data_IF_065782855762
#
_entry.id   IF_065782855762
#
_cell.length_a   1.000
_cell.length_b   1.000
_cell.length_c   1.000
_cell.angle_alpha   90.00
_cell.angle_beta   90.00
_cell.angle_gamma   90.00
#
_symmetry.space_group_name_H-M   'P 1'
#
loop_
_entity.id
_entity.type
_entity.pdbx_description
1 polymer ?
#
# COMPACT_ATOMS: atom_id res chain seq x y z
N UNK A 1 38.49 -23.63 53.39
CA UNK A 1 37.92 -22.65 52.67
C UNK A 1 36.74 -22.93 51.31
N UNK A 2 36.24 -22.35 50.97
CA UNK A 2 34.75 -22.61 50.14
C UNK A 2 34.90 -23.10 48.66
N UNK A 3 34.26 -24.59 48.95
CA UNK A 3 33.66 -24.92 47.91
C UNK A 3 32.82 -23.83 46.80
N UNK A 4 33.17 -23.79 45.34
CA UNK A 4 32.33 -22.97 44.38
C UNK A 4 31.61 -23.83 43.39
N UNK A 5 30.10 -23.88 43.53
CA UNK A 5 29.95 -24.70 42.59
C UNK A 5 29.67 -23.67 41.88
N UNK A 6 29.73 -23.49 40.73
CA UNK A 6 29.17 -22.67 39.37
C UNK A 6 28.05 -23.84 38.29
N UNK A 7 26.49 -22.84 38.40
CA UNK A 7 25.73 -23.42 37.76
C UNK A 7 25.71 -23.33 36.50
N UNK A 8 25.91 -24.51 35.47
CA UNK A 8 25.08 -24.17 33.91
C UNK A 8 23.78 -23.61 34.15
N UNK A 9 23.43 -22.66 33.49
CA UNK A 9 22.30 -22.28 32.97
C UNK A 9 22.17 -22.73 31.64
N UNK A 10 21.47 -24.05 30.88
CA UNK A 10 21.76 -24.37 29.64
C UNK A 10 19.86 -24.20 29.75
N UNK A 11 19.35 -22.85 29.13
CA UNK A 11 18.07 -22.67 29.13
C UNK A 11 17.90 -23.34 27.42
N UNK A 12 17.15 -24.41 27.81
CA UNK A 12 16.48 -25.49 26.86
C UNK A 12 14.91 -25.12 26.73
N UNK A 13 15.03 -24.56 25.39
CA UNK A 13 14.05 -23.81 24.68
C UNK A 13 13.34 -25.29 24.22
N UNK A 14 12.67 -26.18 25.30
CA UNK A 14 11.42 -26.97 24.97
C UNK A 14 10.25 -26.58 24.27
N UNK A 15 10.25 -26.02 23.19
CA UNK A 15 9.10 -25.63 22.67
C UNK A 15 9.32 -25.79 21.43
N UNK A 16 8.68 -26.51 20.93
CA UNK A 16 8.49 -27.54 19.44
C UNK A 16 7.55 -26.12 19.21
N UNK A 17 8.57 -25.35 18.24
CA UNK A 17 8.08 -24.28 17.65
C UNK A 17 7.14 -25.17 16.38
N UNK A 18 5.59 -25.09 16.74
CA UNK A 18 4.54 -25.88 15.48
C UNK A 18 4.73 -24.78 14.55
N UNK A 19 5.26 -25.38 13.70
CA UNK A 19 5.25 -24.94 12.26
C UNK A 19 3.93 -24.16 12.11
N UNK A 20 3.72 -22.64 12.02
CA UNK A 20 2.60 -22.55 11.34
C UNK A 20 2.40 -23.62 10.21
N UNK A 21 1.22 -24.07 10.38
CA UNK A 21 0.54 -24.18 8.98
C UNK A 21 0.12 -23.18 8.12
N UNK A 22 1.14 -22.45 7.17
CA UNK A 22 0.58 -21.67 6.17
C UNK A 22 -0.35 -22.06 5.35
N UNK A 23 -1.87 -21.57 6.23
CA UNK A 23 -2.56 -21.94 5.59
C UNK A 23 -2.95 -21.04 4.22
N UNK A 24 -2.69 -22.08 3.30
CA UNK A 24 -2.83 -21.31 1.92
C UNK A 24 -4.03 -20.47 1.72
N UNK A 25 -3.81 -18.87 1.81
CA UNK A 25 -4.86 -17.81 1.46
C UNK A 25 -5.60 -18.51 0.38
N UNK A 26 -6.85 -19.03 0.89
CA UNK A 26 -7.45 -20.13 0.16
C UNK A 26 -7.22 -20.33 -1.44
N UNK A 27 -6.83 -21.53 -1.63
CA UNK A 27 -6.57 -22.26 -3.07
C UNK A 27 -7.97 -21.64 -3.95
N UNK A 28 -8.47 -20.85 -4.15
CA UNK A 28 -9.32 -20.66 -5.06
C UNK A 28 -9.48 -18.90 -5.92
N UNK A 29 -8.72 -18.98 -7.41
CA UNK A 29 -9.68 -17.78 -8.23
C UNK A 29 -9.88 -16.53 -7.97
N UNK A 30 -8.86 -15.79 -7.69
CA UNK A 30 -8.87 -14.14 -7.69
C UNK A 30 -8.36 -13.93 -9.50
N UNK A 31 -9.56 -13.86 -10.09
CA UNK A 31 -9.21 -13.72 -11.70
C UNK A 31 -9.07 -12.19 -11.68
N UNK A 32 -7.77 -12.38 -12.34
CA UNK A 32 -6.95 -10.90 -13.00
C UNK A 32 -5.25 -10.84 -12.03
N UNK A 33 -4.99 -10.01 -12.62
CA UNK A 33 -2.90 -10.13 -11.52
C UNK A 33 -3.64 -9.27 -10.76
N UNK A 34 -2.89 -10.33 -9.18
CA UNK A 34 -2.62 -9.27 -8.40
C UNK A 34 -1.19 -8.49 -8.05
N UNK A 35 -1.35 -7.64 -7.59
CA UNK A 35 0.07 -6.50 -7.74
C UNK A 35 0.52 -6.23 -6.64
N UNK A 36 -0.79 -6.45 -5.00
CA UNK A 36 0.23 -6.12 -4.09
C UNK A 36 -0.73 -7.11 -2.82
N UNK A 37 0.44 -7.82 -2.23
CA UNK A 37 -0.01 -8.05 -1.27
C UNK A 37 -0.25 -7.48 0.28
N UNK A 38 -0.94 -7.12 0.76
CA UNK A 38 -0.97 -5.97 2.03
C UNK A 38 -1.57 -6.70 2.93
N UNK A 39 -0.85 -6.76 4.71
CA UNK A 39 -1.44 -7.25 5.97
C UNK A 39 -1.86 -6.25 6.45
N UNK A 40 -2.96 -5.88 7.25
CA UNK A 40 -3.38 -4.83 7.79
C UNK A 40 -3.50 -5.50 9.41
N UNK A 41 -2.65 -4.93 10.25
CA UNK A 41 -2.99 -5.74 12.10
C UNK A 41 -4.07 -4.95 12.52
N UNK A 42 -4.16 -3.59 12.08
CA UNK A 42 -5.59 -3.33 12.90
C UNK A 42 -6.49 -3.69 12.84
N UNK A 43 -6.81 -4.58 11.30
CA UNK A 43 -8.41 -5.09 10.82
C UNK A 43 -8.06 -6.58 11.08
N UNK A 44 -7.02 -7.29 11.53
CA UNK A 44 -6.10 -8.15 11.23
C UNK A 44 -7.31 -9.35 9.70
N UNK A 45 -6.79 -8.14 8.69
CA UNK A 45 -7.32 -8.44 7.10
C UNK A 45 -6.03 -8.55 6.29
N UNK A 46 -5.77 -9.71 5.81
CA UNK A 46 -5.13 -9.66 4.94
C UNK A 46 -5.78 -8.93 3.13
N UNK A 47 -5.52 -8.09 2.54
CA UNK A 47 -6.07 -7.48 1.53
C UNK A 47 -4.86 -8.06 0.03
N UNK A 48 -5.81 -8.16 -0.05
CA UNK A 48 -4.96 -8.26 -2.30
C UNK A 48 -5.64 -7.20 -3.10
N UNK A 49 -4.82 -6.37 -4.30
CA UNK A 49 -5.37 -5.46 -4.94
C UNK A 49 -4.81 -5.54 -6.52
N UNK A 50 -5.14 -5.37 -7.43
CA UNK A 50 -4.41 -5.41 -8.89
C UNK A 50 -5.71 -5.62 -9.76
N UNK A 51 -5.83 -5.95 -10.92
CA UNK A 51 -6.71 -6.11 -12.05
C UNK A 51 -7.93 -6.95 -11.85
N UNK A 52 -8.17 -6.95 -10.38
CA UNK A 52 -9.05 -7.98 -9.53
C UNK A 52 -10.38 -8.21 -10.28
N UNK A 53 -11.08 -9.16 -10.46
CA UNK A 53 -12.63 -9.25 -11.24
C UNK A 53 -13.14 -10.51 -10.84
N UNK A 54 -13.13 -11.03 -9.87
CA UNK A 54 -13.73 -11.83 -8.74
C UNK A 54 -12.74 -12.54 -7.99
N UNK A 55 -13.24 -13.13 -6.54
CA UNK A 55 -12.97 -13.46 -5.47
C UNK A 55 -13.50 -14.83 -4.81
N UNK A 56 -13.39 -15.81 -4.74
CA UNK A 56 -14.41 -17.05 -4.46
C UNK A 56 -15.77 -17.07 -4.64
N UNK A 57 -15.48 -16.65 -6.46
CA UNK A 57 -16.55 -16.70 -6.76
C UNK A 57 -17.71 -15.19 -6.90
N UNK A 58 -17.02 -14.49 -6.34
CA UNK A 58 -17.75 -13.08 -6.24
C UNK A 58 -17.35 -12.16 -6.73
N UNK A 59 -18.10 -11.14 -7.08
CA UNK A 59 -17.22 -9.94 -7.99
C UNK A 59 -16.92 -9.01 -7.52
N UNK A 60 -15.65 -8.92 -7.72
CA UNK A 60 -14.63 -8.08 -7.20
C UNK A 60 -14.10 -7.28 -8.40
N UNK A 61 -13.69 -5.97 -7.87
CA UNK A 61 -13.07 -4.89 -8.82
C UNK A 61 -11.64 -3.92 -8.00
N UNK A 62 -10.62 -4.38 -8.31
CA UNK A 62 -9.60 -3.64 -7.93
C UNK A 62 -8.96 -4.25 -6.22
N UNK A 63 -9.96 -4.81 -5.64
CA UNK A 63 -9.26 -4.76 -4.16
C UNK A 63 -10.45 -5.95 -3.18
N UNK A 64 -10.57 -7.14 -2.69
CA UNK A 64 -10.21 -7.66 -2.17
C UNK A 64 -9.71 -7.85 -0.38
N UNK A 65 -10.34 -8.36 0.20
CA UNK A 65 -9.70 -8.53 1.74
C UNK A 65 -10.20 -10.33 2.28
N UNK A 66 -9.39 -10.75 3.05
CA UNK A 66 -9.23 -12.15 3.34
C UNK A 66 -9.22 -11.91 4.85
N UNK A 67 -10.05 -12.66 5.58
CA UNK A 67 -10.62 -12.48 6.96
C UNK A 67 -9.75 -14.20 7.70
N UNK A 68 -9.19 -14.66 6.91
CA UNK A 68 -8.93 -16.45 7.61
C UNK A 68 -10.04 -17.11 7.30
N UNK A 69 -10.68 -16.88 6.66
CA UNK A 69 -11.80 -18.03 6.00
C UNK A 69 -12.85 -17.72 4.97
N UNK A 70 -12.58 -16.34 4.38
CA UNK A 70 -13.63 -16.03 3.21
C UNK A 70 -12.65 -14.63 2.44
N UNK A 71 -13.00 -14.24 1.05
CA UNK A 71 -12.77 -13.31 0.64
C UNK A 71 -14.13 -12.63 0.38
N UNK A 72 -13.75 -11.09 1.07
CA UNK A 72 -14.87 -9.90 0.43
C UNK A 72 -14.32 -8.76 -0.28
N UNK A 73 -15.30 -8.42 -0.96
CA UNK A 73 -14.50 -7.19 -1.69
C UNK A 73 -14.58 -5.78 -1.06
N UNK A 74 -13.83 -5.33 -1.27
CA UNK A 74 -13.74 -3.36 -0.37
C UNK A 74 -14.50 -2.61 -2.02
N UNK A 75 -14.82 -2.25 -1.46
CA UNK A 75 -16.04 -0.97 -2.44
C UNK A 75 -16.86 -2.17 -3.20
N UNK A 76 -18.05 -0.85 -3.99
CA UNK A 76 -18.47 -1.65 -4.96
C UNK A 76 -18.35 -1.47 -6.08
N UNK A 77 -18.37 -2.72 -6.62
CA UNK A 77 -17.43 -2.87 -8.17
C UNK A 77 -18.23 -2.09 -8.95
N UNK A 78 -19.37 -1.89 -8.75
CA UNK A 78 -20.56 -0.80 -9.52
C UNK A 78 -19.98 0.52 -9.88
N UNK A 79 -19.44 1.35 -8.79
CA UNK A 79 -19.40 2.22 -8.24
C UNK A 79 -17.67 3.06 -9.37
N UNK A 80 -16.97 1.99 -9.36
CA UNK A 80 -15.35 1.77 -9.95
C UNK A 80 -15.92 1.82 -11.82
N UNK A 81 -14.59 2.53 -11.99
CA UNK A 81 -14.22 2.08 -13.94
C UNK A 81 -14.48 0.73 -14.64
N UNK A 82 -14.87 0.48 -15.75
CA UNK A 82 -14.85 -0.55 -16.89
C UNK A 82 -13.63 -1.14 -16.29
N UNK A 83 -12.14 -0.51 -16.62
CA UNK A 83 -11.52 -0.80 -16.42
C UNK A 83 -10.55 -0.40 -14.68
N UNK A 84 -10.36 -1.32 -14.05
CA UNK A 84 -9.47 -0.40 -12.70
C UNK A 84 -8.32 -1.33 -12.21
N UNK A 85 -7.67 -1.12 -12.02
CA UNK A 85 -6.08 -1.70 -11.62
C UNK A 85 -5.42 -0.75 -10.68
N UNK A 86 -5.13 -0.92 -9.70
CA UNK A 86 -4.73 -0.91 -8.36
C UNK A 86 -3.24 -1.28 -8.50
N UNK A 87 -2.46 -0.29 -8.03
CA UNK A 87 -1.15 -0.89 -8.55
C UNK A 87 -0.46 -1.28 -6.67
N UNK A 88 -0.87 -0.73 -5.40
CA UNK A 88 -0.42 -1.02 -3.73
C UNK A 88 -1.31 -0.25 -2.88
N UNK A 89 -1.55 -0.40 -1.64
CA UNK A 89 -2.31 -0.45 -0.65
C UNK A 89 -1.85 -0.38 0.50
N UNK A 90 -1.89 0.56 1.07
CA UNK A 90 -1.23 0.72 2.52
C UNK A 90 -2.14 1.55 3.63
N UNK A 91 -2.16 1.10 4.91
CA UNK A 91 -3.06 1.85 5.81
C UNK A 91 -2.13 3.00 6.25
N UNK A 92 -2.96 4.38 6.69
CA UNK A 92 -1.90 5.47 7.62
C UNK A 92 -3.02 6.19 8.17
N UNK A 93 -2.37 6.10 9.29
CA UNK A 93 -3.21 6.48 10.55
C UNK A 93 -4.74 5.04 10.39
N UNK A 94 -5.74 5.64 10.41
CA UNK A 94 -6.72 4.95 10.39
C UNK A 94 -7.83 4.87 8.82
N UNK A 95 -6.83 5.31 7.78
CA UNK A 95 -7.73 4.97 6.49
C UNK A 95 -6.37 4.44 5.68
N UNK A 96 -7.25 3.44 4.38
CA UNK A 96 -6.75 2.87 3.60
C UNK A 96 -6.45 3.90 2.53
N UNK A 97 -4.92 3.81 1.70
CA UNK A 97 -4.92 4.37 0.73
C UNK A 97 -4.60 3.64 -0.42
N UNK A 98 -4.84 3.74 -1.77
CA UNK A 98 -4.31 2.77 -2.70
C UNK A 98 -3.86 3.82 -3.81
N UNK A 99 -3.40 3.56 -5.16
CA UNK A 99 -3.20 4.13 -6.23
C UNK A 99 -3.15 3.59 -7.27
N UNK A 100 -3.79 3.59 -8.40
CA UNK A 100 -4.25 3.32 -9.39
C UNK A 100 -4.99 3.98 -10.57
N UNK A 101 -5.35 2.67 -11.76
CA UNK A 101 -6.73 3.36 -12.59
C UNK A 101 -7.70 3.09 -12.45
N UNK A 102 -8.89 3.61 -12.94
CA UNK A 102 -10.04 3.28 -13.09
C UNK A 102 -10.65 3.84 -11.05
N UNK A 103 -10.52 4.25 -10.81
CA UNK A 103 -11.08 5.02 -9.36
C UNK A 103 -11.49 6.30 -10.10
N UNK A 104 -13.13 6.52 -10.64
CA UNK A 104 -13.64 7.43 -10.83
C UNK A 104 -13.77 8.74 -9.86
N UNK A 105 -13.72 9.76 -10.73
CA UNK A 105 -14.52 11.33 -10.13
C UNK A 105 -15.72 11.89 -10.92
N UNK A 106 -16.41 11.81 -10.17
CA UNK A 106 -17.87 11.95 -10.69
C UNK A 106 -18.22 11.67 -12.34
N UNK A 107 -17.78 10.29 -12.44
CA UNK A 107 -17.97 9.51 -13.46
C UNK A 107 -16.63 9.79 -14.70
N UNK A 108 -15.59 10.37 -14.52
CA UNK A 108 -14.50 10.99 -15.05
C UNK A 108 -13.27 10.18 -14.62
N UNK A 109 -12.55 9.75 -15.87
CA UNK A 109 -11.42 9.05 -15.73
C UNK A 109 -10.47 9.52 -15.47
N UNK A 110 -9.73 10.09 -14.30
CA UNK A 110 -8.68 10.93 -14.31
C UNK A 110 -7.10 10.30 -14.58
N UNK A 111 -7.23 9.77 -15.18
CA UNK A 111 -5.83 8.66 -15.42
C UNK A 111 -5.57 8.23 -14.22
N UNK A 112 -4.45 8.26 -13.50
CA UNK A 112 -3.70 7.18 -12.46
C UNK A 112 -4.15 8.37 -11.36
N UNK A 113 -4.58 7.79 -9.91
CA UNK A 113 -5.52 8.65 -9.05
C UNK A 113 -5.00 7.79 -7.78
N UNK A 114 -4.31 8.72 -6.49
CA UNK A 114 -4.25 8.63 -5.69
C UNK A 114 -5.65 8.42 -4.77
N UNK A 115 -6.09 7.69 -3.81
CA UNK A 115 -7.92 7.21 -3.25
C UNK A 115 -7.78 6.79 -2.19
N UNK A 116 -8.47 7.22 -1.26
CA UNK A 116 -8.83 6.55 0.23
C UNK A 116 -9.98 5.60 0.39
N UNK A 117 -9.92 4.84 1.03
CA UNK A 117 -11.04 4.43 1.62
C UNK A 117 -12.02 5.06 2.06
N UNK A 118 -13.21 5.28 2.15
CA UNK A 118 -14.55 6.69 3.21
C UNK A 118 -15.11 5.29 4.16
N UNK A 119 -14.66 3.86 4.06
CA UNK A 119 -15.51 3.08 4.70
C UNK A 119 -16.97 2.40 3.38
N UNK A 120 -17.03 3.09 2.59
CA UNK A 120 -18.02 2.75 1.77
C UNK A 120 -17.50 2.59 0.24
N UNK A 121 -16.88 3.31 0.21
CA UNK A 121 -16.29 3.88 -1.50
C UNK A 121 -14.67 4.05 -1.65
N UNK A 122 -14.20 3.80 -2.40
CA UNK A 122 -13.21 4.86 -2.90
C UNK A 122 -13.19 5.81 -3.54
N UNK A 123 -13.14 6.65 -2.69
CA UNK A 123 -12.73 8.41 -3.11
C UNK A 123 -11.35 8.97 -3.89
N UNK A 124 -11.55 9.35 -4.83
CA UNK A 124 -10.26 9.86 -5.33
C UNK A 124 -9.96 11.20 -4.59
N UNK A 125 -8.90 11.18 -4.37
CA UNK A 125 -8.32 12.81 -3.38
C UNK A 125 -6.62 13.19 -4.16
N UNK A 126 -5.87 12.58 -5.25
CA UNK A 126 -5.69 13.49 -5.83
C UNK A 126 -5.42 12.15 -7.53
N UNK A 127 -5.29 13.27 -8.58
CA UNK A 127 -4.84 12.54 -9.62
C UNK A 127 -3.68 13.14 -10.52
N UNK A 128 -3.48 12.84 -11.78
CA UNK A 128 -2.30 13.27 -12.67
C UNK A 128 -0.90 12.39 -12.39
N UNK A 129 -1.02 11.43 -11.69
CA UNK A 129 0.30 10.76 -11.64
C UNK A 129 0.72 9.97 -12.51
N UNK A 130 1.32 10.76 -13.42
CA UNK A 130 2.12 9.64 -14.36
C UNK A 130 3.60 9.17 -14.17
N UNK A 131 3.79 8.44 -15.28
CA UNK A 131 4.95 7.51 -14.51
C UNK A 131 4.65 6.29 -14.46
N UNK A 132 5.47 4.65 -14.23
CA UNK A 132 5.14 3.60 -13.57
C UNK A 132 5.40 3.66 -12.66
N UNK A 133 5.10 2.13 -12.23
CA UNK A 133 5.57 1.32 -10.69
C UNK A 133 5.60 2.65 -9.47
N UNK A 134 4.03 2.47 -9.18
CA UNK A 134 4.08 3.37 -7.54
C UNK A 134 3.82 2.74 -7.08
N UNK A 135 4.29 2.88 -5.89
CA UNK A 135 4.13 2.51 -4.12
C UNK A 135 4.02 3.23 -3.08
N UNK A 136 3.54 2.29 -2.15
CA UNK A 136 2.94 3.45 -1.26
C UNK A 136 3.49 3.04 0.07
N UNK A 137 4.19 3.83 1.40
CA UNK A 137 4.78 3.60 2.16
C UNK A 137 4.15 4.65 3.29
N UNK A 138 3.50 4.28 4.90
CA UNK A 138 2.64 5.36 5.77
C UNK A 138 4.30 5.51 6.94
N UNK A 139 4.68 6.71 6.72
CA UNK A 139 5.56 6.53 8.08
C UNK A 139 5.12 8.03 8.84
N UNK A 140 5.08 7.85 9.68
CA UNK A 140 4.92 9.06 11.06
C UNK A 140 3.77 9.71 10.69
N UNK A 141 2.56 8.72 10.31
CA UNK A 141 1.01 9.87 10.14
C UNK A 141 1.00 10.01 8.31
N UNK A 142 1.91 10.00 7.47
CA UNK A 142 2.29 10.74 6.08
C UNK A 142 2.35 9.80 5.38
N UNK A 143 1.94 9.72 4.18
CA UNK A 143 1.56 8.92 3.35
C UNK A 143 2.55 9.26 1.94
N UNK A 144 3.51 8.45 1.75
CA UNK A 144 4.33 8.43 0.92
C UNK A 144 4.22 7.87 -0.57
N UNK A 145 4.57 8.52 -1.80
CA UNK A 145 4.43 7.89 -2.82
C UNK A 145 6.09 7.67 -3.38
N UNK A 146 6.45 6.23 -3.98
CA UNK A 146 7.27 6.12 -3.90
C UNK A 146 7.44 5.59 -6.10
N UNK A 147 8.35 6.32 -6.64
CA UNK A 147 8.38 5.28 -8.26
C UNK A 147 8.70 7.29 -8.68
N UNK A 148 8.69 6.84 -10.54
CA UNK A 148 8.73 8.50 -11.25
C UNK A 148 7.30 8.96 -11.38
N UNK A 149 7.60 9.81 -9.98
CA UNK A 149 6.01 10.85 -9.84
C UNK A 149 6.31 11.94 -10.52
N UNK A 150 5.29 11.89 -11.53
CA UNK A 150 5.22 13.25 -12.01
C UNK A 150 3.30 13.88 -12.33
N UNK A 151 3.34 15.31 -11.74
CA UNK A 151 1.80 15.51 -11.69
C UNK A 151 1.34 15.42 -9.73
N UNK A 152 0.69 14.87 -9.42
CA UNK A 152 -0.21 14.60 -8.39
C UNK A 152 -1.43 16.34 -8.01
N UNK A 153 -1.73 16.42 -8.72
CA UNK A 153 -3.06 17.30 -8.81
C UNK A 153 -3.97 17.33 -7.69
N UNK A 154 -4.12 18.34 -6.77
CA UNK A 154 -5.71 18.32 -6.01
C UNK A 154 -6.96 17.84 -7.13
N UNK A 155 -8.03 17.46 -6.52
CA UNK A 155 -9.40 16.80 -7.58
C UNK A 155 -9.92 18.12 -7.93
N UNK A 156 -9.69 19.16 -7.39
CA UNK A 156 -10.21 20.72 -7.78
C UNK A 156 -9.39 21.45 -8.89
N UNK A 157 -8.38 21.05 -8.98
CA UNK A 157 -7.57 22.02 -9.82
C UNK A 157 -7.74 21.77 -11.26
N UNK A 158 -8.13 23.02 -12.26
CA UNK A 158 -7.78 22.56 -13.60
C UNK A 158 -7.06 21.85 -13.95
N UNK A 159 -6.94 20.56 -15.09
CA UNK A 159 -5.43 19.48 -15.25
C UNK A 159 -4.43 20.48 -16.66
N UNK A 160 -3.81 21.00 -15.90
CA UNK A 160 -2.42 21.31 -16.63
C UNK A 160 -1.62 21.89 -15.64
N UNK A 161 -0.69 20.91 -15.36
CA UNK A 161 0.17 21.08 -15.11
C UNK A 161 1.43 19.50 -14.67
N UNK A 162 2.56 19.35 -15.79
CA UNK A 162 3.24 18.25 -15.83
C UNK A 162 4.35 18.80 -15.32
N UNK A 163 4.56 18.63 -13.68
CA UNK A 163 5.69 19.21 -12.68
C UNK A 163 6.09 17.98 -12.12
N UNK A 164 7.27 17.60 -12.34
CA UNK A 164 7.97 16.19 -11.86
C UNK A 164 8.13 16.63 -10.03
N UNK A 165 7.76 15.68 -9.47
CA UNK A 165 8.12 15.31 -8.01
C UNK A 165 9.09 14.55 -7.72
N UNK A 166 9.61 14.10 -9.00
CA UNK A 166 10.81 13.21 -8.68
C UNK A 166 11.24 12.07 -7.93
N UNK A 167 11.25 10.97 -7.41
CA UNK A 167 11.22 9.64 -6.99
C UNK A 167 10.43 9.33 -5.73
N UNK A 168 10.44 10.05 -5.22
CA UNK A 168 9.58 10.17 -3.47
C UNK A 168 9.03 11.85 -3.40
N UNK A 169 7.39 11.36 -3.56
CA UNK A 169 6.41 12.40 -3.02
C UNK A 169 5.71 12.21 -1.87
N UNK A 170 5.25 13.02 -0.76
CA UNK A 170 4.06 12.66 0.24
C UNK A 170 3.04 13.44 0.04
N UNK A 171 2.08 12.81 0.77
CA UNK A 171 0.84 13.57 0.50
C UNK A 171 0.27 14.85 1.73
N UNK A 172 -0.05 15.80 1.27
CA UNK A 172 0.24 16.89 2.34
C UNK A 172 -1.52 17.24 2.89
N UNK A 173 -2.56 16.52 2.21
CA UNK A 173 -3.72 16.67 2.62
C UNK A 173 -4.80 16.97 1.78
N UNK A 174 -3.68 17.92 0.36
CA UNK A 174 -4.14 18.88 -0.48
C UNK A 174 -3.86 17.85 -1.87
N UNK A 175 -2.61 17.96 -1.97
CA UNK A 175 -1.32 17.37 -3.43
C UNK A 175 -0.39 16.40 -2.78
N UNK A 176 0.15 16.12 -3.59
CA UNK A 176 2.14 15.59 -3.47
C UNK A 176 3.03 16.40 -3.59
N UNK A 177 3.60 16.41 -2.72
CA UNK A 177 4.70 17.12 -2.67
C UNK A 177 6.14 16.44 -2.70
N UNK A 178 6.57 16.72 -3.52
CA UNK A 178 7.99 16.36 -3.60
C UNK A 178 9.09 15.72 -2.20
N UNK A 179 9.70 14.70 -2.05
CA UNK A 179 10.49 14.84 -0.78
C UNK A 179 11.70 15.14 -1.55
N UNK A 180 12.07 16.61 -1.29
CA UNK A 180 13.68 16.94 -1.97
C UNK A 180 14.96 16.29 -1.31
N UNK A 181 14.93 15.53 -0.16
CA UNK A 181 16.00 15.10 0.43
C UNK A 181 16.01 13.89 0.07
N UNK A 182 14.56 12.83 -0.05
CA UNK A 182 15.32 11.73 -0.49
C UNK A 182 15.43 12.05 -2.51
N UNK A 183 14.90 12.81 -2.94
CA UNK A 183 15.28 13.14 -4.59
C UNK A 183 16.32 13.67 -4.64
N UNK A 184 17.21 14.21 -4.18
CA UNK A 184 18.80 14.75 -4.23
C UNK A 184 19.71 13.95 -4.11
N UNK A 185 19.03 12.80 -2.99
CA UNK A 185 20.15 11.63 -2.38
C UNK A 185 19.96 10.02 -3.13
N UNK A 186 18.68 9.71 -2.91
CA UNK A 186 18.36 8.67 -3.74
C UNK A 186 18.24 8.58 -5.66
N UNK A 187 18.33 6.86 -5.93
CA UNK A 187 18.13 6.51 -7.04
C UNK A 187 16.58 6.68 -6.85
N UNK A 188 15.46 5.85 -8.20
CA UNK A 188 14.32 5.67 -8.21
C UNK A 188 14.35 4.05 -7.51
N UNK A 189 13.20 4.45 -6.54
CA UNK A 189 12.67 2.75 -6.40
C UNK A 189 11.82 1.95 -6.73
N UNK A 190 12.22 0.95 -6.85
CA UNK A 190 11.88 -0.21 -7.24
C UNK A 190 10.07 -0.82 -6.11
N UNK A 191 10.68 -0.12 -4.90
CA UNK A 191 9.41 -0.46 -3.98
C UNK A 191 9.96 0.56 -2.90
N UNK A 192 8.72 0.59 -2.11
CA UNK A 192 9.29 1.60 -0.56
C UNK A 192 7.87 0.69 0.74
N UNK A 193 8.55 0.69 1.48
CA UNK A 193 8.32 -0.38 3.19
C UNK A 193 8.16 0.74 3.68
N UNK A 194 7.51 0.85 4.79
CA UNK A 194 7.98 0.67 6.32
C UNK A 194 8.30 0.12 6.88
N UNK A 195 9.12 -0.11 7.82
CA UNK A 195 9.90 -0.41 9.04
C UNK A 195 10.40 -0.01 10.02
N UNK A 196 10.36 -0.26 11.09
CA UNK A 196 10.74 0.60 12.41
C UNK A 196 11.04 2.00 12.26
N UNK A 197 10.55 2.66 11.88
CA UNK A 197 9.97 4.14 11.86
C UNK A 197 10.90 4.46 10.64
N UNK A 198 11.13 3.65 9.53
CA UNK A 198 11.82 4.49 8.47
C UNK A 198 11.24 3.93 7.54
N UNK A 199 11.44 4.68 6.17
CA UNK A 199 10.61 3.97 5.05
C UNK A 199 12.79 3.84 4.24
N UNK A 200 12.49 2.31 3.73
CA UNK A 200 13.16 1.22 3.11
C UNK A 200 12.81 1.80 1.17
N UNK A 201 13.80 1.76 0.97
CA UNK A 201 13.76 2.22 -0.69
C UNK A 201 14.99 2.01 -1.40
N UNK A 202 15.02 0.48 -1.89
CA UNK A 202 16.22 0.04 -2.49
C UNK A 202 17.17 -0.74 -1.26
N UNK A 203 18.12 -0.36 -1.07
CA UNK A 203 18.85 -0.86 -0.10
C UNK A 203 19.24 0.41 0.89
N UNK A 204 18.27 1.26 1.04
CA UNK A 204 18.90 2.37 2.14
C UNK A 204 17.45 2.68 2.49
N UNK A 205 17.45 3.52 3.99
CA UNK A 205 16.72 3.45 4.72
C UNK A 205 16.64 5.15 4.97
N UNK A 206 15.40 5.64 4.88
CA UNK A 206 14.93 7.26 5.20
C UNK A 206 14.13 7.39 6.31
N UNK A 207 14.05 8.60 7.16
CA UNK A 207 13.34 8.52 8.27
C UNK A 207 12.55 9.73 8.22
N UNK A 208 12.42 10.19 7.34
CA UNK A 208 11.49 11.33 7.23
C UNK A 208 11.26 12.57 7.88
N UNK A 209 12.44 13.00 8.14
CA UNK A 209 13.12 13.74 8.85
C UNK A 209 14.11 14.44 7.92
N UNK A 210 13.83 15.59 7.32
CA UNK A 210 15.34 17.03 7.00
C UNK A 210 14.93 18.05 7.84
#
# INVERSE_FOLDING_TARGET
>A
MKKAYSFVFATLFLGSAMGQTLKVAGSTNASGGVTCFYYDSKDDLTYVVGSLSSADGNPVKGAAAWNGTGWTAIGDPTTLGTTTYMNDLVRVNDTLWTIGIGITLDGQYPGRTLAYWNGTDWVASGYGIFGNSHFLAGLNGRLYVGGNISGGMPVDSSISAYESLGKMAYWNGHKLVADTAYNSAYDNPEDIIEYNGKIYANERAFDGNT
#
